data_IF_686117315834
#
_entry.id   IF_686117315834
#
_cell.length_a   1.000
_cell.length_b   1.000
_cell.length_c   1.000
_cell.angle_alpha   90.00
_cell.angle_beta   90.00
_cell.angle_gamma   90.00
#
_symmetry.space_group_name_H-M   'P 1'
#
loop_
_entity.id
_entity.type
_entity.pdbx_description
1 polymer ?
#
# COMPACT_ATOMS: atom_id res chain seq x y z
N UNK A 1 -32.04 -1.95 -20.17
CA UNK A 1 -30.89 -2.80 -19.36
C UNK A 1 -30.03 -3.02 -19.97
N UNK A 2 -28.53 -2.56 -19.28
CA UNK A 2 -27.34 -2.72 -19.63
C UNK A 2 -26.78 -3.78 -19.72
N UNK A 3 -26.33 -4.78 -20.82
CA UNK A 3 -26.40 -5.99 -21.09
C UNK A 3 -25.04 -6.59 -19.65
N UNK A 4 -24.95 -7.71 -18.77
CA UNK A 4 -24.31 -7.58 -17.75
C UNK A 4 -23.15 -8.54 -19.21
N UNK A 5 -21.70 -8.16 -18.53
CA UNK A 5 -20.49 -8.30 -18.81
C UNK A 5 -20.05 -9.51 -18.18
N UNK A 6 -20.12 -11.18 -18.68
CA UNK A 6 -19.43 -12.35 -18.15
C UNK A 6 -18.20 -12.68 -18.26
N UNK A 7 -17.51 -12.82 -17.17
CA UNK A 7 -15.95 -12.65 -17.69
C UNK A 7 -15.60 -14.41 -16.37
N UNK A 8 -15.40 -15.51 -17.45
CA UNK A 8 -15.53 -16.97 -16.87
C UNK A 8 -14.31 -17.42 -15.91
N UNK A 9 -13.30 -16.42 -16.13
CA UNK A 9 -11.54 -16.97 -14.96
C UNK A 9 -12.09 -16.01 -13.89
N UNK A 10 -13.07 -14.85 -13.61
CA UNK A 10 -13.81 -14.39 -12.26
C UNK A 10 -14.28 -15.07 -11.29
N UNK A 11 -14.92 -16.27 -12.46
CA UNK A 11 -16.17 -17.28 -11.36
C UNK A 11 -15.16 -18.63 -11.23
N UNK A 12 -14.48 -18.62 -12.06
CA UNK A 12 -13.37 -19.64 -11.56
C UNK A 12 -12.53 -19.59 -10.65
N UNK A 13 -11.67 -18.30 -10.73
CA UNK A 13 -10.92 -17.83 -9.70
C UNK A 13 -11.41 -17.76 -8.30
N UNK A 14 -13.42 -17.12 -7.84
CA UNK A 14 -14.07 -17.06 -7.05
C UNK A 14 -14.55 -18.41 -6.39
N UNK A 15 -14.97 -19.73 -7.43
CA UNK A 15 -15.01 -20.85 -6.78
C UNK A 15 -13.80 -21.68 -6.28
N UNK A 16 -12.91 -21.41 -6.90
CA UNK A 16 -11.22 -21.78 -6.42
C UNK A 16 -10.99 -21.61 -5.06
N UNK A 17 -11.23 -20.03 -4.85
CA UNK A 17 -11.05 -19.39 -3.53
C UNK A 17 -11.93 -19.35 -2.60
N UNK A 18 -13.42 -20.01 -3.06
CA UNK A 18 -14.44 -19.76 -1.89
C UNK A 18 -14.34 -20.87 -0.41
N UNK A 19 -14.40 -20.70 0.40
CA UNK A 19 -14.63 -22.09 1.72
C UNK A 19 -16.05 -22.44 1.90
N UNK A 20 -16.19 -23.54 2.03
CA UNK A 20 -17.59 -23.70 2.24
C UNK A 20 -18.05 -24.43 3.45
N UNK A 21 -17.01 -24.73 4.12
CA UNK A 21 -17.20 -25.66 5.62
C UNK A 21 -16.48 -24.79 6.59
N UNK A 22 -17.07 -24.78 8.30
CA UNK A 22 -16.10 -25.09 8.63
C UNK A 22 -14.82 -25.66 9.23
N UNK A 23 -14.73 -26.72 8.63
CA UNK A 23 -13.61 -27.04 8.60
C UNK A 23 -12.40 -26.63 7.61
N UNK A 24 -13.07 -26.65 6.53
CA UNK A 24 -12.18 -25.74 5.58
C UNK A 24 -11.18 -24.75 6.13
N UNK A 25 -12.57 -23.50 6.94
CA UNK A 25 -12.31 -22.56 7.52
C UNK A 25 -11.17 -22.73 8.24
N UNK A 26 -11.23 -23.40 9.42
CA UNK A 26 -10.30 -23.89 10.57
C UNK A 26 -8.89 -24.28 9.93
N UNK A 27 -8.89 -25.22 8.69
CA UNK A 27 -7.59 -25.58 8.27
C UNK A 27 -6.79 -24.68 7.25
N UNK A 28 -7.47 -23.37 6.95
CA UNK A 28 -6.88 -22.21 6.26
C UNK A 28 -6.43 -21.55 7.26
N UNK A 29 -6.79 -21.25 8.26
CA UNK A 29 -6.60 -20.06 9.28
C UNK A 29 -5.02 -20.84 9.48
N UNK A 30 -5.21 -22.31 10.31
CA UNK A 30 -3.58 -22.52 10.89
C UNK A 30 -2.59 -22.60 10.03
N UNK A 31 -0.93 -22.89 10.33
CA UNK A 31 -0.49 -22.73 9.47
C UNK A 31 1.13 -21.90 9.66
N UNK A 32 2.36 -21.89 8.89
CA UNK A 32 3.61 -21.38 9.29
C UNK A 32 3.82 -19.71 8.96
N UNK A 33 4.35 -18.74 9.38
CA UNK A 33 4.52 -18.08 9.31
C UNK A 33 4.86 -17.67 7.79
N UNK A 34 5.00 -16.58 7.08
CA UNK A 34 5.45 -16.10 6.18
C UNK A 34 6.23 -15.48 6.21
N UNK A 35 7.91 -15.13 5.03
CA UNK A 35 9.08 -14.78 4.79
C UNK A 35 8.54 -13.02 5.09
N UNK A 36 9.69 -12.56 5.64
CA UNK A 36 9.89 -11.19 5.95
C UNK A 36 10.94 -10.73 4.82
N UNK A 37 10.41 -9.32 4.88
CA UNK A 37 11.88 -8.39 3.61
C UNK A 37 12.87 -8.69 4.47
N UNK A 38 13.79 -8.84 3.65
CA UNK A 38 15.68 -8.99 3.98
C UNK A 38 15.67 -7.58 4.74
N UNK A 39 16.40 -7.88 5.19
CA UNK A 39 17.56 -6.70 5.92
C UNK A 39 17.76 -5.77 5.35
N UNK A 40 17.65 -4.10 5.19
CA UNK A 40 18.31 -3.52 4.33
C UNK A 40 19.30 -3.57 3.90
N UNK A 41 19.81 -3.23 2.78
CA UNK A 41 21.28 -3.24 2.10
C UNK A 41 21.89 -2.11 2.00
N UNK A 42 20.97 -0.76 1.48
CA UNK A 42 20.98 0.30 0.71
C UNK A 42 21.28 1.45 2.18
N UNK A 43 21.18 2.56 1.27
CA UNK A 43 20.86 3.63 2.40
C UNK A 43 19.52 4.22 2.32
N UNK A 44 19.27 4.12 4.29
CA UNK A 44 17.93 4.04 4.80
C UNK A 44 17.89 5.49 6.04
N UNK A 45 16.34 5.68 5.61
CA UNK A 45 15.99 7.41 6.63
C UNK A 45 15.14 6.76 7.52
N UNK A 46 15.67 7.19 8.44
CA UNK A 46 14.57 6.65 9.52
C UNK A 46 13.15 7.22 9.57
N UNK A 47 11.79 6.72 9.62
CA UNK A 47 10.78 7.27 9.58
C UNK A 47 10.19 8.31 11.12
N UNK A 48 9.72 9.45 10.82
CA UNK A 48 9.71 10.27 12.09
C UNK A 48 7.85 10.57 12.20
N UNK A 49 7.30 9.46 12.99
CA UNK A 49 5.90 9.41 12.85
C UNK A 49 5.74 11.02 13.99
N UNK A 50 4.10 11.79 13.85
CA UNK A 50 4.17 12.79 14.57
C UNK A 50 3.67 11.59 16.30
N UNK A 51 3.94 12.40 17.39
CA UNK A 51 3.74 11.87 18.41
C UNK A 51 2.45 12.07 18.80
N UNK A 52 1.46 10.79 19.63
CA UNK A 52 0.08 11.59 19.95
C UNK A 52 -0.35 13.16 20.66
N UNK A 53 0.57 13.40 20.80
CA UNK A 53 0.43 14.94 21.56
C UNK A 53 0.17 16.01 19.88
N UNK A 54 0.79 15.64 18.79
CA UNK A 54 1.30 16.88 17.83
C UNK A 54 0.22 16.09 16.68
N UNK A 55 -0.62 15.29 16.91
CA UNK A 55 -1.45 14.79 15.75
C UNK A 55 -2.70 15.59 16.16
N UNK A 56 -3.65 15.65 14.85
CA UNK A 56 -4.68 16.12 14.77
C UNK A 56 -5.55 15.78 15.82
N UNK A 57 -6.77 16.35 16.51
CA UNK A 57 -7.36 15.86 17.36
C UNK A 57 -8.90 15.91 16.89
N UNK A 58 -9.26 15.76 15.24
CA UNK A 58 -10.37 15.39 14.96
C UNK A 58 -11.18 14.89 15.17
N UNK A 59 -12.45 14.38 15.61
CA UNK A 59 -13.07 13.08 15.95
C UNK A 59 -13.21 12.30 14.86
N UNK A 60 -13.19 11.09 14.78
CA UNK A 60 -12.83 10.17 13.73
C UNK A 60 -13.89 9.93 12.86
N UNK A 61 -15.77 10.39 13.20
CA UNK A 61 -16.63 10.70 12.50
C UNK A 61 -16.53 11.74 11.55
N UNK A 62 -15.55 13.10 11.79
CA UNK A 62 -15.25 13.78 11.15
C UNK A 62 -14.61 13.98 9.66
N UNK A 63 -13.44 12.88 10.03
CA UNK A 63 -12.09 12.44 9.31
C UNK A 63 -13.36 11.10 8.47
N UNK A 64 -13.83 10.45 8.66
CA UNK A 64 -14.57 9.84 8.11
C UNK A 64 -15.56 10.08 7.25
N UNK A 65 -16.42 11.06 7.61
CA UNK A 65 -17.28 12.54 6.49
C UNK A 65 -16.26 13.20 5.46
N UNK A 66 -15.57 13.61 5.88
CA UNK A 66 -14.81 14.37 5.16
C UNK A 66 -13.71 13.85 3.87
N UNK A 67 -13.53 12.44 4.16
CA UNK A 67 -12.78 11.58 3.42
C UNK A 67 -13.14 10.89 2.04
N UNK A 68 -12.24 11.59 0.82
CA UNK A 68 -12.69 10.88 -0.67
C UNK A 68 -11.87 10.40 -1.10
N UNK A 69 -11.92 10.13 -2.58
CA UNK A 69 -10.68 9.93 -3.36
C UNK A 69 -10.31 11.40 -3.74
N UNK A 70 -8.53 11.99 -3.90
CA UNK A 70 -8.44 13.00 -4.34
C UNK A 70 -8.58 13.17 -5.42
N UNK A 71 -8.93 14.27 -6.73
CA UNK A 71 -9.11 14.48 -7.55
C UNK A 71 -7.97 15.08 -8.30
N UNK A 72 -7.14 15.87 -7.77
CA UNK A 72 -6.13 16.34 -8.30
C UNK A 72 -4.72 16.92 -6.85
N UNK A 73 -3.85 16.99 -7.01
CA UNK A 73 -2.86 16.79 -6.21
C UNK A 73 -2.20 18.04 -6.30
N UNK A 74 -2.00 19.32 -5.46
CA UNK A 74 -1.09 20.41 -5.37
C UNK A 74 0.23 20.48 -5.68
N UNK A 75 1.13 19.61 -6.00
CA UNK A 75 2.33 18.87 -5.89
C UNK A 75 3.40 19.79 -5.09
N UNK A 76 3.10 20.24 -3.94
CA UNK A 76 3.36 21.04 -2.83
C UNK A 76 3.94 20.01 -1.96
N UNK A 77 4.93 19.93 -1.24
CA UNK A 77 5.82 19.33 -0.44
C UNK A 77 4.81 18.72 1.00
N UNK A 78 4.79 17.51 1.34
CA UNK A 78 4.59 16.87 2.41
C UNK A 78 5.42 16.78 3.57
N UNK A 79 5.61 17.01 4.89
CA UNK A 79 6.45 17.04 5.56
C UNK A 79 6.98 15.17 5.35
N UNK A 80 8.18 15.04 6.08
CA UNK A 80 8.50 14.05 6.54
C UNK A 80 7.54 12.86 7.43
N UNK A 81 7.34 13.65 8.46
CA UNK A 81 6.60 13.72 9.76
C UNK A 81 5.47 13.03 9.34
N UNK A 82 4.54 14.04 8.38
CA UNK A 82 3.19 13.20 8.03
C UNK A 82 3.38 12.22 7.01
N UNK A 83 4.50 11.81 6.15
CA UNK A 83 4.71 10.68 5.38
C UNK A 83 4.94 9.16 6.58
N UNK A 84 5.76 9.76 7.21
CA UNK A 84 6.23 8.75 8.21
C UNK A 84 5.06 8.15 9.56
N UNK A 85 3.62 9.57 9.42
CA UNK A 85 2.68 8.83 10.23
C UNK A 85 1.62 8.00 9.75
N UNK A 86 1.37 8.85 8.08
CA UNK A 86 0.40 7.76 7.38
C UNK A 86 1.20 6.23 7.21
N UNK A 87 2.51 5.91 7.08
CA UNK A 87 3.39 4.58 6.88
C UNK A 87 2.80 4.00 8.10
N UNK A 88 3.49 4.54 9.68
CA UNK A 88 3.23 3.67 10.90
C UNK A 88 1.74 3.53 11.68
N UNK A 89 1.16 4.88 10.95
CA UNK A 89 -0.68 4.70 11.46
C UNK A 89 -0.80 3.00 10.79
N UNK A 90 -0.91 3.04 9.35
CA UNK A 90 -1.38 2.13 8.52
C UNK A 90 -0.81 0.64 8.85
N UNK A 91 0.14 1.13 9.08
CA UNK A 91 0.98 -0.39 9.13
C UNK A 91 1.48 -1.18 10.69
N UNK A 92 0.49 -0.59 12.13
CA UNK A 92 0.62 -1.07 13.17
C UNK A 92 -0.13 -2.32 12.74
N UNK A 93 -0.92 -2.72 12.07
CA UNK A 93 -0.89 -4.81 11.73
C UNK A 93 -2.62 -4.48 11.42
N UNK A 94 -2.69 -5.74 10.69
CA UNK A 94 -4.50 -6.02 10.81
C UNK A 94 -4.57 -7.11 11.67
N UNK A 95 -5.68 -7.21 12.58
CA UNK A 95 -6.18 -8.11 13.59
C UNK A 95 -7.10 -8.85 12.86
N UNK A 96 -6.46 -9.97 11.73
CA UNK A 96 -7.12 -10.93 10.90
C UNK A 96 -6.91 -12.10 11.93
N UNK A 97 -7.93 -13.10 11.88
CA UNK A 97 -7.34 -14.51 12.69
C UNK A 97 -6.81 -15.30 11.40
N UNK A 98 -6.52 -14.87 9.99
CA UNK A 98 -5.40 -15.69 9.91
C UNK A 98 -4.38 -14.89 9.31
N UNK A 99 -4.04 -13.78 9.74
CA UNK A 99 -2.67 -13.69 10.21
C UNK A 99 -1.92 -13.71 11.59
N UNK A 100 -1.59 -14.83 11.43
CA UNK A 100 -0.72 -15.56 12.89
C UNK A 100 0.58 -15.78 12.13
N UNK A 101 1.43 -15.38 13.11
CA UNK A 101 1.07 -14.80 14.57
C UNK A 101 0.98 -13.14 14.12
N UNK A 102 0.38 -12.51 15.43
CA UNK A 102 0.39 -11.15 14.82
C UNK A 102 1.55 -9.99 14.65
N UNK A 103 1.47 -9.03 13.05
CA UNK A 103 2.35 -8.32 12.75
C UNK A 103 2.60 -9.14 11.27
N UNK A 104 2.06 -10.47 11.15
CA UNK A 104 2.36 -11.04 9.53
C UNK A 104 1.49 -10.03 8.56
N UNK A 105 2.56 -9.95 7.53
CA UNK A 105 2.44 -9.05 6.22
C UNK A 105 2.46 -9.74 5.31
N UNK A 106 1.27 -9.40 4.69
CA UNK A 106 1.41 -10.30 3.27
C UNK A 106 1.74 -9.14 2.30
N UNK A 107 1.70 -7.88 2.16
CA UNK A 107 2.40 -6.80 1.41
C UNK A 107 3.17 -5.93 1.31
N UNK A 108 4.15 -5.93 0.70
CA UNK A 108 5.35 -5.12 1.31
C UNK A 108 5.28 -3.44 0.32
N UNK A 109 5.88 -2.57 1.14
CA UNK A 109 5.38 -1.32 0.78
C UNK A 109 6.51 -0.29 0.17
N UNK A 110 6.37 -0.09 -1.18
CA UNK A 110 7.64 0.46 -2.25
C UNK A 110 6.87 1.83 -2.64
N UNK A 111 7.67 2.67 -2.31
CA UNK A 111 7.54 4.23 -2.39
C UNK A 111 8.16 4.66 -3.61
N UNK A 112 7.69 5.57 -4.89
CA UNK A 112 8.11 6.42 -5.18
C UNK A 112 7.75 8.05 -4.89
N UNK A 113 8.79 8.73 -3.82
CA UNK A 113 8.79 9.51 -3.26
C UNK A 113 9.16 10.94 -4.54
N UNK A 114 8.09 12.35 -4.61
CA UNK A 114 8.09 13.24 -5.37
C UNK A 114 8.47 14.69 -4.44
N UNK A 115 7.82 14.80 -3.69
CA UNK A 115 7.61 15.89 -2.72
C UNK A 115 7.62 15.76 -1.43
N UNK A 116 8.74 15.68 -0.54
CA UNK A 116 8.67 15.03 0.93
C UNK A 116 9.95 15.60 1.54
N UNK A 117 9.94 16.43 2.33
CA UNK A 117 11.10 17.58 2.61
C UNK A 117 11.82 16.89 3.62
N UNK A 118 12.79 16.67 3.55
CA UNK A 118 14.01 16.03 4.28
C UNK A 118 14.01 14.39 3.94
N UNK A 119 13.69 14.28 2.46
CA UNK A 119 13.69 12.85 1.86
C UNK A 119 13.98 13.46 0.28
N UNK A 120 15.03 13.03 -0.03
CA UNK A 120 15.76 12.81 -1.71
C UNK A 120 14.47 12.39 -2.30
N UNK A 121 14.23 13.02 -3.69
CA UNK A 121 13.42 12.27 -4.52
C UNK A 121 13.54 11.01 -5.09
N UNK A 122 12.60 9.87 -4.82
CA UNK A 122 13.51 8.67 -5.46
C UNK A 122 12.15 7.43 -5.15
N UNK A 123 12.73 5.94 -5.51
CA UNK A 123 12.19 4.83 -5.51
C UNK A 123 12.58 4.09 -3.83
N UNK A 124 11.47 3.60 -2.99
CA UNK A 124 12.15 3.24 -1.61
C UNK A 124 11.24 2.09 -1.35
N UNK A 125 11.84 1.42 -0.34
CA UNK A 125 11.12 0.20 0.69
C UNK A 125 11.38 0.79 1.93
N UNK A 126 9.80 0.43 2.68
CA UNK A 126 9.36 0.52 3.54
C UNK A 126 9.94 -1.01 4.58
N UNK A 127 10.63 -0.95 5.32
CA UNK A 127 11.28 -1.79 6.17
C UNK A 127 9.96 -1.13 7.26
N UNK A 128 9.12 -2.07 7.52
CA UNK A 128 8.43 -1.52 8.98
C UNK A 128 8.60 -1.70 9.91
N UNK A 129 9.40 -3.56 10.14
CA UNK A 129 9.85 -4.09 11.30
C UNK A 129 10.69 -2.79 11.92
N UNK A 130 11.58 -2.14 11.24
CA UNK A 130 12.34 -1.35 11.80
C UNK A 130 12.19 0.48 11.42
N UNK A 131 11.00 0.50 11.03
CA UNK A 131 10.73 2.45 11.02
C UNK A 131 11.56 2.85 9.80
N UNK A 132 12.21 1.69 8.73
CA UNK A 132 13.00 2.90 7.93
C UNK A 132 12.58 2.77 6.49
N UNK A 133 12.75 3.89 5.76
CA UNK A 133 13.01 3.71 4.07
C UNK A 133 14.26 3.47 3.81
N UNK A 134 14.06 2.16 3.05
CA UNK A 134 15.60 1.80 2.24
C UNK A 134 15.49 2.55 0.51
N UNK A 135 16.72 3.34 0.65
CA UNK A 135 16.86 4.03 -0.89
C UNK A 135 17.13 2.58 -1.67
N UNK A 136 16.14 2.80 -2.95
CA UNK A 136 16.29 1.93 -4.12
C UNK A 136 17.12 2.64 -4.82
N UNK A 137 16.76 3.94 -5.43
CA UNK A 137 17.08 4.54 -6.66
C UNK A 137 16.51 5.89 -6.61
N UNK A 138 17.77 6.95 -6.48
CA UNK A 138 17.34 8.42 -6.53
C UNK A 138 16.68 9.32 -7.57
N UNK A 139 16.13 10.00 -7.86
CA UNK A 139 15.56 10.58 -9.18
C UNK A 139 14.35 11.41 -8.86
N UNK A 140 14.25 12.22 -9.77
CA UNK A 140 12.87 12.84 -10.20
C UNK A 140 12.22 11.99 -11.24
N UNK A 141 11.17 10.86 -10.50
CA UNK A 141 10.40 9.89 -11.08
C UNK A 141 9.10 10.26 -11.20
N UNK A 142 8.54 11.76 -11.27
CA UNK A 142 7.34 11.75 -11.45
C UNK A 142 6.51 11.22 -12.87
N UNK A 143 7.55 11.13 -14.22
CA UNK A 143 6.97 10.54 -15.15
C UNK A 143 6.55 9.06 -15.39
N UNK A 144 7.92 8.49 -15.05
CA UNK A 144 7.69 7.09 -14.26
C UNK A 144 6.52 6.55 -13.41
N UNK A 145 6.17 7.68 -12.61
CA UNK A 145 5.00 7.05 -11.70
C UNK A 145 3.78 7.57 -12.49
N UNK A 146 3.71 8.71 -12.89
CA UNK A 146 2.53 8.72 -14.03
C UNK A 146 1.78 7.88 -15.13
N UNK A 147 3.28 7.65 -15.43
CA UNK A 147 3.40 6.00 -16.21
C UNK A 147 2.45 4.65 -15.89
N UNK A 148 3.46 4.56 -14.60
CA UNK A 148 3.21 3.21 -13.86
C UNK A 148 1.38 3.20 -13.35
N UNK A 149 0.79 4.69 -12.81
CA UNK A 149 -0.23 5.05 -12.68
C UNK A 149 -1.26 4.63 -13.95
N UNK A 150 -0.66 4.01 -14.83
CA UNK A 150 -1.99 3.88 -15.40
C UNK A 150 -2.06 5.46 -16.59
N UNK A 151 -0.55 5.47 -17.32
CA UNK A 151 -0.78 7.37 -17.46
C UNK A 151 -1.48 8.22 -16.90
N UNK A 152 -1.95 8.58 -15.21
CA UNK A 152 -2.66 9.23 -14.67
C UNK A 152 -1.53 10.37 -14.06
N UNK A 153 -2.21 11.29 -14.35
CA UNK A 153 -1.77 12.63 -13.59
C UNK A 153 -1.67 12.69 -12.43
N UNK A 154 -2.52 12.18 -11.70
CA UNK A 154 -2.45 12.00 -10.15
C UNK A 154 -1.35 11.50 -9.37
N UNK A 155 -0.93 9.85 -10.29
CA UNK A 155 0.60 9.82 -9.99
C UNK A 155 1.12 10.68 -9.91
N UNK A 156 1.69 11.18 -11.25
CA UNK A 156 2.62 11.93 -11.25
C UNK A 156 3.07 13.34 -10.54
N UNK A 157 1.13 14.10 -10.36
CA UNK A 157 1.02 15.16 -9.36
C UNK A 157 1.33 14.68 -7.89
N UNK A 158 1.00 13.74 -7.22
CA UNK A 158 1.18 13.34 -5.58
C UNK A 158 2.81 13.40 -5.04
N UNK A 159 2.83 14.13 -3.62
CA UNK A 159 4.07 13.78 -3.08
C UNK A 159 4.60 12.48 -3.16
N UNK A 160 3.86 11.41 -2.99
CA UNK A 160 4.67 10.23 -2.84
C UNK A 160 3.47 9.32 -3.36
N UNK A 161 3.81 7.97 -4.08
CA UNK A 161 2.88 6.84 -4.44
C UNK A 161 3.46 5.50 -3.94
N UNK A 162 2.74 5.03 -2.83
CA UNK A 162 2.81 3.50 -2.35
C UNK A 162 2.12 2.91 -3.03
N UNK A 163 3.00 1.86 -3.55
CA UNK A 163 2.61 0.35 -4.29
C UNK A 163 2.93 -0.68 -3.07
N UNK A 164 1.67 -1.08 -3.25
CA UNK A 164 1.69 -2.42 -2.26
C UNK A 164 2.01 -3.78 -3.01
N UNK A 165 3.01 -4.39 -2.74
CA UNK A 165 3.63 -5.51 -3.93
C UNK A 165 3.97 -7.11 -2.70
N UNK A 166 3.29 -7.88 -3.20
CA UNK A 166 3.27 -9.32 -2.55
C UNK A 166 4.19 -10.21 -3.71
N UNK A 167 4.48 -11.08 -2.77
CA UNK A 167 5.27 -12.53 -2.90
C UNK A 167 4.26 -13.56 -2.85
N UNK A 168 3.75 -13.77 -4.08
CA UNK A 168 2.68 -14.16 -4.07
C UNK A 168 2.94 -16.10 -4.06
N UNK A 169 3.86 -16.88 -3.99
CA UNK A 169 4.13 -17.85 -4.43
C UNK A 169 4.12 -18.58 -2.76
N UNK A 170 4.98 -18.37 -1.83
CA UNK A 170 4.76 -18.70 -0.64
C UNK A 170 3.01 -18.36 0.22
N UNK A 171 2.96 -17.57 -0.38
CA UNK A 171 0.97 -17.04 0.06
C UNK A 171 0.35 -18.02 -0.40
N UNK A 172 -0.08 -18.26 -1.89
CA UNK A 172 -0.51 -19.13 -2.34
C UNK A 172 -0.03 -20.84 -1.73
N UNK A 173 1.13 -21.32 -1.45
CA UNK A 173 1.52 -22.25 -1.14
C UNK A 173 1.11 -22.46 0.76
N UNK A 174 0.80 -21.10 1.18
CA UNK A 174 0.54 -21.42 2.49
C UNK A 174 -1.20 -21.09 2.77
N UNK A 175 -1.70 -20.42 1.76
CA UNK A 175 -3.21 -19.90 2.04
C UNK A 175 -3.89 -20.89 0.44
N UNK A 176 -3.56 -21.54 -0.34
CA UNK A 176 -3.94 -21.78 -1.91
C UNK A 176 -4.53 -20.73 -2.31
N UNK A 177 -5.21 -21.21 -3.22
CA UNK A 177 -6.21 -19.43 -4.09
C UNK A 177 -6.88 -18.53 -3.22
N UNK A 178 -7.24 -19.00 -2.23
CA UNK A 178 -7.80 -17.95 -1.34
C UNK A 178 -6.68 -16.91 -0.74
N UNK A 179 -5.24 -17.39 -0.76
CA UNK A 179 -4.61 -16.43 -0.22
C UNK A 179 -4.08 -15.03 -1.21
N UNK A 180 -4.76 -15.19 -2.31
CA UNK A 180 -5.03 -13.89 -3.12
C UNK A 180 -5.81 -13.15 -2.53
N UNK A 181 -7.13 -13.49 -2.16
CA UNK A 181 -7.80 -12.66 -1.49
C UNK A 181 -7.26 -12.02 0.03
N UNK A 182 -6.30 -12.93 0.71
CA UNK A 182 -6.01 -12.71 1.77
C UNK A 182 -5.30 -11.03 1.64
N UNK A 183 -4.14 -11.03 0.35
CA UNK A 183 -3.48 -9.74 -0.24
C UNK A 183 -4.44 -8.69 -0.26
N UNK A 184 -5.24 -9.25 -0.99
CA UNK A 184 -6.39 -7.76 -1.23
C UNK A 184 -6.71 -7.62 -0.46
N UNK A 185 -7.15 -8.33 0.44
CA UNK A 185 -8.03 -7.59 2.21
C UNK A 185 -7.30 -6.87 2.81
N UNK A 186 -6.01 -7.59 3.00
CA UNK A 186 -4.97 -6.51 3.47
C UNK A 186 -4.70 -5.12 3.28
N UNK A 187 -3.66 -5.77 2.06
CA UNK A 187 -3.80 -3.92 1.04
C UNK A 187 -5.21 -3.43 1.37
N UNK A 188 -6.01 -3.80 0.95
CA UNK A 188 -7.33 -2.71 1.08
C UNK A 188 -7.49 -2.03 2.74
N UNK A 189 -6.82 -2.96 3.50
CA UNK A 189 -7.38 -2.20 5.10
C UNK A 189 -6.09 -1.17 5.22
N UNK A 190 -4.91 -1.73 4.92
CA UNK A 190 -3.82 -0.67 4.76
C UNK A 190 -4.22 0.46 4.35
N UNK A 191 -4.61 0.35 3.10
CA UNK A 191 -4.88 1.81 2.21
C UNK A 191 -5.83 2.59 2.84
N UNK A 192 -7.11 1.78 3.03
CA UNK A 192 -8.14 2.29 3.72
C UNK A 192 -7.77 3.28 5.26
N UNK A 193 -6.63 2.49 5.90
CA UNK A 193 -6.06 3.50 7.35
C UNK A 193 -4.87 4.34 6.59
N UNK A 194 -4.24 4.11 5.19
CA UNK A 194 -3.49 5.30 4.83
C UNK A 194 -4.47 6.75 4.37
N UNK A 195 -5.40 6.25 4.03
CA UNK A 195 -6.96 7.24 3.49
C UNK A 195 -7.07 8.14 4.92
N UNK A 196 -7.56 7.21 5.83
CA UNK A 196 -7.80 8.24 7.13
C UNK A 196 -6.29 9.10 7.85
N UNK A 197 -5.68 8.03 7.72
CA UNK A 197 -4.20 8.91 8.44
C UNK A 197 -3.74 9.75 7.82
N UNK A 198 -4.06 10.10 6.03
CA UNK A 198 -4.13 11.55 5.33
C UNK A 198 -4.80 12.50 6.14
N UNK A 199 -5.67 11.94 5.82
CA UNK A 199 -7.42 13.04 5.87
C UNK A 199 -7.29 13.77 7.57
N UNK A 200 -7.09 12.59 8.68
CA UNK A 200 -6.49 13.20 9.51
C UNK A 200 -5.48 14.25 9.67
N UNK A 201 -4.57 14.35 8.90
CA UNK A 201 -3.48 15.21 8.53
C UNK A 201 -4.02 16.27 7.53
N UNK A 202 -4.77 16.80 7.20
CA UNK A 202 -5.74 17.93 6.11
C UNK A 202 -4.62 17.61 4.61
N UNK A 203 -4.34 15.90 4.45
CA UNK A 203 -3.85 15.98 3.39
C UNK A 203 -4.92 15.21 2.41
N UNK A 204 -4.27 14.79 0.78
CA UNK A 204 -5.32 14.06 0.30
C UNK A 204 -4.74 13.37 0.28
N UNK A 205 -5.30 11.79 -0.40
CA UNK A 205 -5.19 10.39 -0.93
C UNK A 205 -6.16 9.67 -1.75
N UNK A 206 -5.70 8.99 -2.61
CA UNK A 206 -6.33 8.10 -3.85
C UNK A 206 -6.07 6.97 -4.37
N UNK A 207 -6.76 5.91 -4.34
CA UNK A 207 -6.06 4.74 -4.52
C UNK A 207 -6.23 4.97 -6.54
N UNK A 208 -5.59 4.29 -7.01
CA UNK A 208 -5.50 4.39 -8.42
C UNK A 208 -5.25 2.76 -9.18
N UNK A 209 -5.73 3.14 -10.33
CA UNK A 209 -5.07 1.79 -11.71
C UNK A 209 -3.55 1.74 -12.02
N UNK A 210 -2.73 0.94 -12.08
CA UNK A 210 -1.31 0.82 -12.57
C UNK A 210 -1.38 -0.32 -13.29
N UNK A 211 -0.09 -0.51 -14.03
CA UNK A 211 0.45 -1.86 -15.19
C UNK A 211 1.46 -2.03 -14.29
N UNK A 212 0.86 -3.32 -13.67
CA UNK A 212 1.63 -4.16 -12.63
C UNK A 212 2.51 -4.91 -12.92
N UNK A 213 3.30 -5.48 -13.97
CA UNK A 213 4.11 -6.08 -14.48
C UNK A 213 5.23 -5.33 -14.91
N UNK A 214 4.65 -3.85 -14.94
CA UNK A 214 5.54 -2.54 -14.97
C UNK A 214 5.92 -1.85 -13.67
N UNK A 215 5.35 -2.00 -12.82
CA UNK A 215 5.54 -1.66 -11.33
C UNK A 215 6.73 -2.72 -10.86
N UNK A 216 6.49 -4.29 -11.11
CA UNK A 216 7.48 -4.79 -10.86
C UNK A 216 8.51 -4.82 -11.21
N UNK A 217 8.77 -4.54 -12.39
CA UNK A 217 9.95 -4.28 -13.40
C UNK A 217 10.66 -3.05 -12.99
N UNK A 218 10.13 -1.71 -12.80
CA UNK A 218 10.32 -0.65 -12.48
C UNK A 218 11.27 -0.76 -11.15
N UNK A 219 10.76 -1.75 -10.08
CA UNK A 219 11.47 -1.64 -8.66
C UNK A 219 12.38 -2.67 -8.61
N UNK A 220 12.25 -3.84 -9.49
CA UNK A 220 13.50 -4.96 -9.67
C UNK A 220 14.81 -4.33 -9.63
N UNK A 221 16.06 -4.88 -8.93
CA UNK A 221 15.75 -6.10 -8.38
C UNK A 221 15.29 -6.70 -7.27
N UNK A 222 14.72 -5.45 -6.62
CA UNK A 222 14.32 -5.71 -4.98
C UNK A 222 13.09 -6.03 -5.34
N UNK A 223 12.22 -5.97 -6.10
CA UNK A 223 10.75 -6.29 -6.20
C UNK A 223 10.61 -7.78 -7.13
N UNK A 224 11.93 -8.37 -7.72
CA UNK A 224 11.60 -9.60 -8.42
C UNK A 224 10.76 -10.80 -7.90
N UNK A 225 9.86 -11.33 -8.30
CA UNK A 225 9.21 -12.24 -8.12
C UNK A 225 8.17 -11.76 -7.81
N UNK A 226 7.31 -10.53 -7.43
CA UNK A 226 6.33 -9.87 -6.41
C UNK A 226 5.47 -9.65 -7.43
N UNK A 227 3.90 -9.28 -7.05
CA UNK A 227 2.81 -9.08 -7.63
C UNK A 227 2.67 -7.55 -7.33
N UNK A 228 2.68 -6.52 -7.82
CA UNK A 228 1.66 -5.40 -7.57
C UNK A 228 0.44 -5.55 -7.20
N UNK A 229 -0.24 -4.99 -5.94
CA UNK A 229 -1.52 -5.36 -5.92
C UNK A 229 -2.39 -4.71 -5.78
N UNK A 230 -1.99 -3.07 -5.31
CA UNK A 230 -2.60 -1.77 -4.73
C UNK A 230 -1.81 -0.54 -4.94
N UNK A 231 -2.31 0.62 -5.10
CA UNK A 231 -1.53 1.63 -5.78
C UNK A 231 -2.81 2.55 -4.08
N UNK A 232 -1.69 3.64 -3.96
CA UNK A 232 -2.38 4.70 -2.75
C UNK A 232 -1.48 5.81 -3.19
N UNK A 233 -1.66 6.90 -3.78
CA UNK A 233 -1.32 8.13 -3.98
C UNK A 233 -1.65 9.35 -3.23
N UNK A 234 -0.66 9.88 -2.17
CA UNK A 234 -1.22 10.80 -1.23
C UNK A 234 -0.28 12.70 -1.35
N UNK A 235 -0.63 13.08 -0.87
CA UNK A 235 -0.12 14.71 -0.92
C UNK A 235 -1.33 15.31 -1.07
N UNK A 236 -0.37 17.08 -1.11
CA UNK A 236 -1.36 17.92 -0.44
C UNK A 236 -2.38 18.03 -1.60
N UNK A 237 -3.44 18.52 -0.88
CA UNK A 237 -4.72 18.45 -1.83
C UNK A 237 -4.61 19.80 -2.79
N UNK A 238 -5.02 19.41 -3.60
CA UNK A 238 -5.32 20.67 -4.93
C UNK A 238 -6.43 21.01 -4.86
N UNK A 239 -6.50 22.57 -4.78
CA UNK A 239 -7.87 23.17 -5.31
C UNK A 239 -8.51 22.61 -6.47
N UNK A 240 -10.29 22.10 -6.44
CA UNK A 240 -10.76 21.56 -7.50
C UNK A 240 -11.08 23.07 -8.39
#
# INVERSE_FOLDING_TARGET
MQREVDYPLMREMHAASSLHTADEVRRWRGGTPLTRLLPPRGKVAEIQPLSDAELPHDPIEQVILRRGSARKFARDPISLAQLSTVLDRATRGVQADFLDPPGTQLNDLYLIVHAVEGLEPGAYVFHRDRGVLECLKLGNLRAQAGHLGLDQELAADAAVDIFFLADLRPILQRFGNRGYRAVQLEAGILGGKMYLAAYAQHLGATGLTFYDDEVTRFLSPHAEGKSAIFLVAVGGSGKA
#
